data_IF_727504578995
#
_entry.id   IF_727504578995
#
_cell.length_a   1.000
_cell.length_b   1.000
_cell.length_c   1.000
_cell.angle_alpha   90.00
_cell.angle_beta   90.00
_cell.angle_gamma   90.00
#
_symmetry.space_group_name_H-M   'P 1'
#
loop_
_entity.id
_entity.type
_entity.pdbx_description
1 polymer ?
#
# COMPACT_ATOMS: atom_id res chain seq x y z
N UNK A 1 7.72 -30.83 6.65
CA UNK A 1 8.05 -30.30 8.39
C UNK A 1 9.03 -29.02 8.27
N UNK A 2 8.95 -28.00 9.76
CA UNK A 2 9.46 -27.27 9.93
C UNK A 2 10.48 -27.43 11.00
N UNK A 3 11.66 -27.08 11.07
CA UNK A 3 12.66 -26.69 12.27
C UNK A 3 13.21 -25.33 12.53
N UNK A 4 13.58 -25.09 13.54
CA UNK A 4 13.95 -23.82 13.86
C UNK A 4 14.75 -24.20 15.23
N UNK A 5 16.16 -23.49 15.30
CA UNK A 5 17.16 -23.49 15.86
C UNK A 5 17.57 -22.07 16.11
N UNK A 6 17.02 -21.40 17.26
CA UNK A 6 17.79 -20.24 17.75
C UNK A 6 18.41 -19.65 18.47
N UNK A 7 19.27 -19.30 18.68
CA UNK A 7 20.46 -18.37 19.72
C UNK A 7 20.24 -16.65 20.05
N UNK A 8 19.91 -16.20 20.90
CA UNK A 8 19.98 -14.96 21.19
C UNK A 8 21.23 -14.50 22.10
N UNK A 9 21.91 -13.61 22.31
CA UNK A 9 23.12 -12.99 23.48
C UNK A 9 22.47 -11.32 23.35
N UNK A 10 22.47 -10.92 24.09
CA UNK A 10 22.17 -9.58 24.80
C UNK A 10 23.44 -9.46 25.43
N UNK A 11 23.95 -8.01 25.65
CA UNK A 11 24.69 -7.71 25.90
C UNK A 11 24.84 -6.00 26.36
N UNK A 12 24.81 -5.89 27.65
CA UNK A 12 24.31 -4.58 28.40
C UNK A 12 26.10 -4.29 29.44
N UNK A 13 26.42 -3.22 28.94
CA UNK A 13 27.51 -2.80 29.59
C UNK A 13 27.44 -1.52 29.98
N UNK A 14 26.79 -1.56 31.45
CA UNK A 14 26.96 0.13 32.26
C UNK A 14 25.63 0.68 31.86
N UNK A 15 24.35 -0.06 31.19
CA UNK A 15 23.17 0.54 30.47
C UNK A 15 24.10 1.49 29.36
N UNK A 16 24.94 1.94 28.92
CA UNK A 16 25.53 2.94 27.82
C UNK A 16 25.77 2.32 26.54
N UNK A 17 26.03 0.90 26.79
CA UNK A 17 26.30 0.35 25.65
C UNK A 17 26.10 -0.80 25.45
N UNK A 18 25.05 -1.70 24.30
CA UNK A 18 23.87 -2.32 24.44
C UNK A 18 24.39 -3.07 23.20
N UNK A 19 24.07 -4.34 23.30
CA UNK A 19 24.60 -5.18 21.62
C UNK A 19 24.00 -6.31 22.04
N UNK A 20 22.94 -6.86 20.70
CA UNK A 20 22.03 -7.76 20.41
C UNK A 20 23.04 -8.73 19.40
N UNK A 21 23.10 -10.13 19.54
CA UNK A 21 23.45 -11.07 18.57
C UNK A 21 21.93 -12.16 18.12
N UNK A 22 21.41 -12.54 17.13
CA UNK A 22 20.54 -13.43 17.09
C UNK A 22 21.09 -14.08 15.77
N UNK A 23 21.04 -15.68 15.82
CA UNK A 23 21.43 -16.53 14.81
C UNK A 23 20.35 -17.42 14.99
N UNK A 24 19.69 -17.57 13.78
CA UNK A 24 19.01 -18.40 13.59
C UNK A 24 18.77 -19.29 12.48
N UNK A 25 18.64 -20.87 12.89
CA UNK A 25 19.08 -22.13 11.90
C UNK A 25 17.66 -22.36 11.18
N UNK A 26 16.90 -22.54 10.42
CA UNK A 26 15.63 -22.82 9.91
C UNK A 26 15.71 -23.62 8.89
N UNK A 27 14.96 -24.68 8.77
CA UNK A 27 14.80 -26.08 7.62
C UNK A 27 13.59 -26.26 7.57
N UNK A 28 13.60 -25.77 6.28
CA UNK A 28 11.68 -26.46 5.57
C UNK A 28 12.27 -27.06 4.81
N UNK A 29 11.01 -28.21 4.84
CA UNK A 29 10.70 -29.51 3.75
C UNK A 29 10.57 -28.98 2.45
N UNK A 30 10.24 -27.60 2.11
CA UNK A 30 9.83 -27.42 0.73
C UNK A 30 11.28 -27.25 0.30
N UNK A 31 12.77 -27.30 0.31
CA UNK A 31 13.37 -27.35 -0.13
C UNK A 31 14.20 -28.39 -0.18
N UNK A 32 15.55 -28.65 -1.15
CA UNK A 32 15.94 -29.83 -1.45
C UNK A 32 16.21 -30.83 -0.75
N UNK A 33 16.50 -32.16 -0.61
CA UNK A 33 16.90 -32.90 0.09
C UNK A 33 18.15 -32.82 -0.32
N UNK A 34 18.74 -32.65 1.36
CA UNK A 34 20.37 -32.36 1.58
C UNK A 34 20.72 -31.37 2.09
N UNK A 35 19.74 -30.26 1.26
CA UNK A 35 20.13 -28.80 1.77
C UNK A 35 19.08 -27.87 2.20
N UNK A 36 18.03 -28.36 3.35
CA UNK A 36 17.04 -28.29 3.55
C UNK A 36 17.15 -26.65 5.06
N UNK A 37 18.61 -26.22 5.02
CA UNK A 37 18.96 -25.25 6.28
C UNK A 37 19.43 -24.00 5.55
N UNK A 38 18.63 -22.94 6.49
CA UNK A 38 19.59 -21.73 6.17
C UNK A 38 19.69 -20.73 7.41
N UNK A 39 20.78 -19.92 7.09
CA UNK A 39 21.44 -19.41 8.50
C UNK A 39 20.63 -17.88 8.09
N UNK A 40 20.22 -17.30 9.13
CA UNK A 40 19.68 -15.68 9.66
C UNK A 40 20.16 -15.33 10.69
N UNK A 41 21.25 -14.56 10.57
CA UNK A 41 21.74 -13.83 11.54
C UNK A 41 21.10 -12.47 11.56
N UNK A 42 21.52 -12.05 12.77
CA UNK A 42 21.06 -10.24 12.96
C UNK A 42 21.70 -9.68 13.62
N UNK A 43 22.07 -8.89 13.97
CA UNK A 43 22.49 -7.85 15.00
C UNK A 43 22.35 -6.56 15.21
N UNK A 44 22.23 -5.99 16.45
CA UNK A 44 21.94 -5.05 16.60
C UNK A 44 22.78 -4.13 17.73
N UNK A 45 23.39 -2.95 17.80
CA UNK A 45 24.11 -2.44 18.41
C UNK A 45 23.32 -0.89 18.88
N UNK A 46 23.12 -0.16 20.44
CA UNK A 46 23.47 1.14 20.52
C UNK A 46 23.90 1.62 21.91
N UNK A 47 23.79 2.86 21.66
CA UNK A 47 24.81 3.42 22.65
C UNK A 47 23.85 4.68 23.44
N UNK A 48 23.54 4.52 24.48
CA UNK A 48 22.75 5.20 25.26
C UNK A 48 23.76 6.25 25.82
N UNK A 49 23.87 7.94 25.15
CA UNK A 49 24.68 8.84 25.05
C UNK A 49 24.39 9.62 26.23
N UNK A 50 23.68 9.73 26.49
CA UNK A 50 22.72 10.56 27.79
C UNK A 50 23.48 9.88 29.40
N UNK A 51 24.01 8.46 29.14
CA UNK A 51 24.46 7.86 30.17
C UNK A 51 25.87 8.62 30.49
N UNK A 52 26.80 8.55 29.38
CA UNK A 52 28.14 9.17 29.84
C UNK A 52 28.22 10.33 30.33
N UNK A 53 29.43 10.26 31.75
CA UNK A 53 29.96 11.64 32.15
C UNK A 53 29.62 13.10 31.18
N UNK A 54 30.26 13.03 30.57
CA UNK A 54 30.27 14.38 29.62
C UNK A 54 29.81 14.82 29.38
N UNK A 55 28.26 14.21 28.88
CA UNK A 55 26.59 14.18 28.29
C UNK A 55 25.97 15.04 29.78
N UNK A 56 26.10 14.48 31.05
CA UNK A 56 25.40 14.86 32.14
C UNK A 56 25.26 16.75 32.34
N UNK A 57 26.26 17.40 31.70
CA UNK A 57 26.52 18.75 31.92
C UNK A 57 25.38 19.29 30.92
N UNK A 58 25.15 18.58 30.39
CA UNK A 58 23.65 19.54 29.21
C UNK A 58 22.15 18.95 29.70
N UNK A 59 22.28 20.01 31.28
CA UNK A 59 21.21 19.82 31.84
C UNK A 59 19.33 19.75 30.66
N UNK A 60 19.08 20.34 29.87
CA UNK A 60 18.37 20.10 29.01
C UNK A 60 17.82 18.83 28.27
N UNK A 61 19.29 17.80 28.56
CA UNK A 61 19.44 16.78 27.45
C UNK A 61 18.80 15.63 28.68
N UNK A 62 17.25 14.96 28.30
CA UNK A 62 17.10 14.07 29.39
C UNK A 62 17.62 12.51 29.01
N UNK A 63 17.49 12.22 27.45
CA UNK A 63 17.27 11.11 27.11
C UNK A 63 17.88 11.52 25.83
N UNK A 64 19.36 10.08 25.43
CA UNK A 64 20.17 10.44 24.30
C UNK A 64 20.55 8.90 23.96
N UNK A 65 19.99 8.10 22.74
CA UNK A 65 20.06 6.68 22.31
C UNK A 65 20.29 6.70 20.86
N UNK A 66 21.72 5.99 20.53
CA UNK A 66 21.74 5.99 19.03
C UNK A 66 21.63 4.82 18.85
N UNK A 67 21.19 3.65 17.70
CA UNK A 67 21.02 2.98 17.46
C UNK A 67 21.21 2.01 15.75
N UNK A 68 21.80 1.14 15.65
CA UNK A 68 22.02 0.58 14.45
C UNK A 68 21.74 -1.10 14.68
N UNK A 69 20.88 -1.51 13.87
CA UNK A 69 20.91 -3.21 13.35
C UNK A 69 20.89 -3.01 12.17
N UNK A 70 21.18 -4.18 11.87
CA UNK A 70 21.43 -5.59 10.48
C UNK A 70 20.97 -6.93 11.01
N UNK A 71 20.36 -7.32 9.74
CA UNK A 71 19.75 -9.13 10.15
C UNK A 71 19.49 -9.10 8.62
N UNK A 72 19.04 -10.39 8.31
CA UNK A 72 18.48 -11.02 7.22
C UNK A 72 17.62 -12.18 8.30
N UNK A 73 16.18 -12.23 7.21
CA UNK A 73 15.30 -12.86 7.30
C UNK A 73 14.97 -13.59 6.33
N UNK A 74 14.39 -14.94 6.74
CA UNK A 74 13.86 -15.87 5.45
C UNK A 74 12.64 -15.67 5.20
N UNK A 75 11.94 -16.11 3.99
CA UNK A 75 10.51 -16.30 4.13
C UNK A 75 10.20 -17.41 3.11
N UNK A 76 9.60 -18.82 3.23
CA UNK A 76 9.63 -19.71 2.40
C UNK A 76 8.32 -20.20 2.17
N UNK A 77 7.00 -18.95 2.82
CA UNK A 77 5.97 -19.10 2.17
C UNK A 77 5.29 -19.55 0.88
N UNK A 78 6.04 -18.46 -0.03
CA UNK A 78 5.64 -19.09 -1.74
C UNK A 78 6.18 -20.17 -2.68
N UNK A 79 7.44 -20.84 -1.32
CA UNK A 79 7.82 -22.01 -2.23
C UNK A 79 6.73 -23.04 -1.93
N UNK A 80 6.60 -23.79 -2.95
CA UNK A 80 6.20 -25.41 -3.18
C UNK A 80 7.09 -26.20 -3.40
N UNK A 81 6.68 -27.71 -3.72
CA UNK A 81 7.47 -28.68 -4.46
C UNK A 81 7.88 -28.22 -5.22
N UNK A 82 8.56 -27.34 -6.10
CA UNK A 82 8.82 -26.97 -7.29
C UNK A 82 9.56 -27.66 -8.35
N UNK A 83 10.69 -27.94 -7.55
CA UNK A 83 12.01 -28.98 -7.45
C UNK A 83 11.00 -30.18 -8.37
N UNK A 84 10.42 -30.53 -7.59
CA UNK A 84 9.97 -32.28 -7.88
C UNK A 84 9.09 -32.36 -9.11
N UNK A 85 9.59 -33.77 -10.19
CA UNK A 85 8.60 -33.92 -11.04
C UNK A 85 7.32 -34.30 -11.11
N UNK A 86 6.56 -32.97 -11.45
CA UNK A 86 5.03 -33.29 -11.22
C UNK A 86 4.34 -34.26 -12.21
N UNK A 87 3.48 -34.69 -12.46
CA UNK A 87 2.43 -35.94 -13.63
C UNK A 87 1.24 -35.87 -12.80
N UNK A 88 0.47 -35.05 -13.90
CA UNK A 88 -1.03 -35.13 -13.48
C UNK A 88 -1.84 -35.83 -14.27
N UNK A 89 -2.71 -36.27 -13.69
CA UNK A 89 -3.89 -37.11 -14.16
C UNK A 89 -4.81 -36.98 -14.95
N UNK A 90 -5.21 -37.06 -16.27
CA UNK A 90 -6.57 -36.38 -16.80
C UNK A 90 -5.74 -35.98 -18.17
N UNK A 91 -4.72 -36.09 -18.32
CA UNK A 91 -3.54 -35.22 -19.68
C UNK A 91 -3.74 -36.71 -20.26
N UNK A 92 -3.56 -36.40 -21.75
CA UNK A 92 -4.32 -36.26 -23.27
C UNK A 92 -5.47 -37.63 -22.93
N UNK A 93 -6.36 -37.38 -23.43
CA UNK A 93 -7.23 -38.71 -23.33
C UNK A 93 -6.87 -39.08 -24.86
N UNK A 94 -6.86 -41.09 -25.04
CA UNK A 94 -6.83 -41.76 -25.99
C UNK A 94 -8.32 -42.32 -26.04
N UNK A 95 -8.26 -42.92 -26.79
CA UNK A 95 -9.81 -43.63 -27.80
C UNK A 95 -9.27 -44.93 -28.17
N UNK A 96 -9.33 -45.97 -27.26
CA UNK A 96 -8.68 -47.12 -27.44
C UNK A 96 -10.00 -48.06 -28.06
N UNK A 97 -11.15 -48.28 -27.68
CA UNK A 97 -12.40 -48.76 -28.59
C UNK A 97 -13.20 -48.11 -28.37
N UNK A 98 -14.56 -47.44 -29.37
CA UNK A 98 -15.31 -47.08 -29.77
C UNK A 98 -15.37 -45.17 -29.49
N UNK A 99 -15.99 -44.80 -28.51
CA UNK A 99 -16.56 -43.19 -28.33
C UNK A 99 -15.88 -43.26 -26.69
N UNK A 100 -15.44 -44.00 -26.07
CA UNK A 100 -14.98 -43.81 -24.90
C UNK A 100 -13.46 -43.19 -24.55
N UNK A 101 -12.94 -42.56 -24.28
CA UNK A 101 -11.97 -41.97 -23.61
C UNK A 101 -11.05 -42.03 -22.60
N UNK A 102 -10.08 -42.35 -22.64
CA UNK A 102 -9.20 -43.35 -21.35
C UNK A 102 -8.28 -42.17 -21.12
N UNK A 103 -8.09 -41.16 -19.69
CA UNK A 103 -7.28 -40.64 -19.81
C UNK A 103 -5.61 -40.91 -19.39
N UNK A 104 -4.57 -40.65 -19.49
CA UNK A 104 -3.35 -40.53 -19.11
C UNK A 104 -2.94 -39.79 -18.10
N UNK A 105 -1.93 -40.22 -17.27
CA UNK A 105 -0.61 -39.22 -16.79
C UNK A 105 0.05 -38.49 -18.04
N UNK A 106 -0.26 -37.16 -18.11
CA UNK A 106 0.80 -36.23 -18.47
C UNK A 106 1.80 -35.77 -17.46
N UNK A 107 3.18 -35.48 -18.01
CA UNK A 107 3.96 -34.51 -17.51
C UNK A 107 3.49 -33.58 -17.51
N UNK A 108 3.69 -32.46 -16.14
CA UNK A 108 3.61 -31.48 -16.12
C UNK A 108 4.71 -30.65 -16.40
N UNK A 109 4.65 -28.79 -15.28
CA UNK A 109 5.28 -27.93 -15.98
C UNK A 109 7.29 -28.77 -15.98
N UNK A 110 7.75 -27.86 -15.79
CA UNK A 110 9.55 -28.49 -15.73
C UNK A 110 9.53 -28.42 -14.07
N UNK A 111 10.00 -28.77 -13.40
CA UNK A 111 11.01 -28.79 -12.30
C UNK A 111 11.99 -27.47 -12.24
N UNK A 112 12.14 -26.74 -11.45
CA UNK A 112 12.31 -25.19 -10.69
C UNK A 112 14.21 -25.87 -10.62
N UNK A 113 14.97 -25.38 -10.77
CA UNK A 113 16.80 -25.40 -10.24
C UNK A 113 16.61 -24.08 -9.49
N UNK A 114 17.55 -24.66 -8.03
CA UNK A 114 17.79 -23.22 -7.28
C UNK A 114 16.73 -23.05 -6.47
N UNK A 115 16.18 -23.60 -6.31
CA UNK A 115 14.64 -23.66 -4.97
C UNK A 115 15.72 -22.96 -4.26
N UNK A 116 15.38 -21.65 -4.35
CA UNK A 116 15.93 -20.98 -2.86
C UNK A 116 14.32 -20.19 -1.93
N UNK A 117 14.65 -19.83 -0.69
CA UNK A 117 13.59 -19.10 -0.04
C UNK A 117 13.95 -17.30 -0.13
N UNK A 118 12.95 -16.55 -0.23
CA UNK A 118 12.84 -15.50 -0.16
C UNK A 118 14.01 -14.91 0.74
N UNK A 119 14.98 -13.95 0.89
CA UNK A 119 15.76 -13.50 1.67
C UNK A 119 15.53 -11.66 1.83
N UNK A 120 15.46 -11.45 2.66
CA UNK A 120 15.43 -10.14 3.04
C UNK A 120 16.27 -9.70 4.03
N UNK A 121 17.55 -9.04 3.50
CA UNK A 121 18.61 -7.86 4.06
C UNK A 121 17.82 -6.78 4.59
N UNK A 122 18.11 -6.63 5.95
CA UNK A 122 17.31 -5.19 6.55
C UNK A 122 18.12 -4.45 7.51
N UNK A 123 18.62 -3.32 6.56
CA UNK A 123 19.06 -2.45 8.07
C UNK A 123 18.74 -1.04 8.44
N UNK A 124 18.72 -0.57 9.80
CA UNK A 124 17.97 0.35 10.47
C UNK A 124 18.83 1.00 11.19
N UNK A 125 19.31 2.39 11.21
CA UNK A 125 19.58 3.71 11.76
C UNK A 125 18.23 4.61 12.47
N UNK A 126 18.65 4.45 13.86
CA UNK A 126 17.71 5.28 14.40
C UNK A 126 18.01 6.14 15.80
N UNK A 127 17.48 6.93 16.41
CA UNK A 127 17.72 8.18 17.47
C UNK A 127 16.80 8.37 18.06
N UNK A 128 16.81 8.26 19.46
CA UNK A 128 15.84 8.21 20.30
C UNK A 128 16.06 9.69 21.36
N UNK A 129 15.95 10.90 21.34
CA UNK A 129 15.78 11.84 22.02
C UNK A 129 15.27 12.19 23.13
N UNK A 130 15.53 12.84 24.40
CA UNK A 130 14.33 13.45 25.20
C UNK A 130 15.05 14.79 25.76
N UNK A 131 14.34 15.48 26.08
CA UNK A 131 13.98 17.05 26.38
C UNK A 131 13.25 17.99 27.73
N UNK A 132 13.92 18.82 28.17
CA UNK A 132 13.24 19.29 28.87
C UNK A 132 11.79 18.47 29.75
N UNK A 133 12.72 17.16 29.96
CA UNK A 133 11.31 16.39 30.58
C UNK A 133 10.04 16.48 30.27
N UNK A 134 9.97 16.88 28.66
CA UNK A 134 8.73 16.72 28.23
C UNK A 134 8.82 16.52 26.31
N UNK A 135 9.51 16.59 25.89
CA UNK A 135 9.87 16.82 24.97
C UNK A 135 10.61 14.91 24.19
N UNK A 136 9.43 14.47 23.73
CA UNK A 136 10.38 12.88 23.15
C UNK A 136 10.31 13.09 21.47
N UNK A 137 11.44 12.54 20.69
CA UNK A 137 11.88 12.27 19.51
C UNK A 137 12.10 11.04 18.91
N UNK A 138 11.83 10.63 18.10
CA UNK A 138 12.23 8.88 17.76
C UNK A 138 12.48 9.10 15.88
N UNK A 139 13.23 9.15 15.64
CA UNK A 139 13.61 9.08 14.12
C UNK A 139 14.09 7.97 13.71
N UNK A 140 13.73 7.10 12.97
CA UNK A 140 14.47 5.98 12.19
C UNK A 140 14.48 6.15 10.59
N UNK A 141 15.94 5.43 10.10
CA UNK A 141 15.85 5.33 8.93
C UNK A 141 16.14 4.20 8.32
N UNK A 142 15.72 3.08 7.50
CA UNK A 142 15.86 1.81 7.06
C UNK A 142 15.50 1.66 5.72
N UNK A 143 16.53 0.49 5.29
CA UNK A 143 16.81 -0.21 4.19
C UNK A 143 16.54 -1.53 3.87
N UNK A 144 15.93 -2.00 3.11
CA UNK A 144 15.18 -3.30 3.20
C UNK A 144 15.67 -4.05 1.66
N UNK A 145 16.41 -5.04 1.64
CA UNK A 145 16.78 -5.81 -0.05
C UNK A 145 16.00 -6.69 0.00
N UNK A 146 15.09 -7.38 -0.36
CA UNK A 146 14.60 -8.65 -0.66
C UNK A 146 14.91 -9.34 -2.31
N UNK A 147 15.51 -10.49 -2.12
CA UNK A 147 16.12 -11.09 -3.33
C UNK A 147 15.76 -12.47 -2.88
N UNK A 148 15.43 -13.53 -4.18
CA UNK A 148 15.14 -14.49 -4.41
C UNK A 148 13.85 -14.27 -4.12
N UNK A 149 12.74 -13.70 -4.64
CA UNK A 149 11.71 -13.54 -5.24
C UNK A 149 11.12 -14.53 -6.15
N UNK A 150 10.37 -15.66 -6.11
CA UNK A 150 10.01 -16.96 -6.78
C UNK A 150 9.19 -15.73 -8.03
N UNK A 151 9.25 -16.08 -9.02
CA UNK A 151 8.83 -15.14 -9.80
C UNK A 151 8.63 -15.96 -11.33
N UNK A 152 7.47 -16.00 -12.25
CA UNK A 152 7.53 -16.85 -13.47
C UNK A 152 8.54 -16.62 -14.60
N UNK A 153 9.04 -17.39 -15.57
CA UNK A 153 9.54 -17.66 -16.14
C UNK A 153 8.92 -17.46 -17.94
N UNK A 154 7.78 -17.22 -17.61
CA UNK A 154 7.06 -17.14 -18.71
C UNK A 154 7.08 -16.41 -20.16
N UNK A 155 7.67 -14.83 -19.86
CA UNK A 155 8.31 -14.12 -20.58
C UNK A 155 9.80 -14.48 -21.37
N UNK A 156 10.45 -15.48 -20.73
CA UNK A 156 11.82 -15.84 -21.18
C UNK A 156 11.95 -16.50 -22.47
N UNK A 157 11.59 -17.79 -22.06
CA UNK A 157 11.23 -18.92 -22.96
C UNK A 157 9.86 -18.69 -23.84
N UNK A 158 10.74 -19.64 -25.09
CA UNK A 158 9.20 -19.56 -25.87
C UNK A 158 8.43 -20.25 -25.20
N UNK A 159 6.88 -20.64 -26.04
CA UNK A 159 5.60 -21.13 -25.60
C UNK A 159 6.36 -22.47 -26.64
N UNK A 160 6.89 -22.21 -28.23
CA UNK A 160 6.94 -23.88 -28.29
C UNK A 160 7.08 -25.15 -27.86
N UNK A 161 7.69 -25.00 -26.77
CA UNK A 161 7.87 -25.63 -25.67
C UNK A 161 7.17 -26.62 -25.36
N UNK A 162 5.55 -26.27 -24.93
CA UNK A 162 4.49 -26.47 -25.15
C UNK A 162 4.29 -27.17 -23.46
N UNK A 163 4.77 -26.55 -22.65
CA UNK A 163 4.59 -27.21 -21.51
C UNK A 163 5.17 -25.75 -20.38
N UNK A 164 4.87 -25.77 -19.47
CA UNK A 164 5.00 -25.09 -17.95
C UNK A 164 6.16 -25.07 -18.10
N UNK A 165 6.58 -23.59 -17.75
CA UNK A 165 8.52 -23.37 -17.29
C UNK A 165 8.74 -23.04 -16.28
N UNK A 166 9.51 -23.42 -15.80
CA UNK A 166 10.14 -23.36 -14.29
C UNK A 166 10.23 -22.13 -13.97
N UNK A 167 9.73 -22.45 -12.22
CA UNK A 167 9.98 -20.83 -11.52
C UNK A 167 11.18 -20.35 -11.64
N UNK A 168 11.68 -18.82 -11.72
CA UNK A 168 13.23 -18.69 -11.42
C UNK A 168 13.03 -18.28 -9.85
N UNK A 169 13.99 -18.11 -9.35
CA UNK A 169 14.34 -17.40 -8.03
C UNK A 169 14.96 -16.32 -7.62
N UNK A 170 15.54 -15.58 -8.47
CA UNK A 170 15.81 -14.16 -8.91
C UNK A 170 15.14 -13.03 -8.68
N UNK A 171 14.07 -12.82 -8.37
CA UNK A 171 13.29 -11.49 -8.56
C UNK A 171 13.60 -10.66 -7.30
N UNK A 172 14.06 -9.04 -7.39
CA UNK A 172 14.22 -8.40 -6.30
C UNK A 172 13.78 -7.33 -6.34
N UNK A 173 13.54 -6.61 -5.19
CA UNK A 173 12.58 -5.63 -4.38
C UNK A 173 13.65 -4.76 -3.54
N UNK A 174 13.50 -3.81 -3.69
CA UNK A 174 14.32 -2.77 -2.20
C UNK A 174 12.85 -2.15 -1.62
N UNK A 175 13.28 -1.78 -0.35
CA UNK A 175 11.99 -0.99 0.03
C UNK A 175 13.28 -0.23 1.02
N UNK A 176 12.71 1.39 1.23
CA UNK A 176 13.84 2.06 1.95
C UNK A 176 12.65 3.41 2.40
N UNK A 177 13.00 3.83 3.28
CA UNK A 177 12.10 5.06 4.02
C UNK A 177 12.47 5.76 5.35
N UNK A 178 12.02 6.26 6.17
CA UNK A 178 12.30 7.10 7.69
C UNK A 178 10.84 7.21 8.08
N UNK A 179 11.10 7.07 9.53
CA UNK A 179 9.72 7.20 10.42
C UNK A 179 10.29 8.42 11.45
N UNK A 180 9.52 9.21 11.58
CA UNK A 180 9.72 10.25 12.45
C UNK A 180 8.05 10.25 13.89
N UNK A 181 8.64 10.27 15.66
CA UNK A 181 7.84 10.16 16.21
C UNK A 181 7.96 11.15 16.99
N UNK A 182 7.12 12.22 17.06
CA UNK A 182 7.24 13.20 18.33
C UNK A 182 6.34 13.06 19.10
N UNK A 183 6.64 13.89 20.36
CA UNK A 183 5.94 14.19 21.79
C UNK A 183 5.94 14.61 22.31
N UNK A 184 5.31 16.11 22.96
CA UNK A 184 5.62 16.93 23.85
C UNK A 184 4.03 17.11 25.12
N UNK A 185 4.61 17.04 26.37
CA UNK A 185 3.84 16.87 27.02
C UNK A 185 4.14 17.87 28.18
N UNK A 186 3.12 18.51 29.28
CA UNK A 186 3.84 19.21 30.11
C UNK A 186 2.98 19.82 30.68
N UNK A 187 2.90 19.90 32.27
CA UNK A 187 1.99 20.02 33.24
C UNK A 187 2.39 21.56 34.04
N UNK A 188 1.58 22.33 33.76
CA UNK A 188 1.69 23.97 34.18
C UNK A 188 0.64 23.76 35.59
N UNK A 189 1.03 24.10 36.25
CA UNK A 189 -0.56 23.72 37.34
C UNK A 189 -1.78 23.15 36.95
N UNK A 190 -3.03 24.25 36.67
CA UNK A 190 -4.14 23.66 36.26
C UNK A 190 -4.25 23.35 34.98
N UNK A 191 -3.04 24.11 33.80
CA UNK A 191 -3.26 23.61 32.58
C UNK A 191 -2.14 22.66 32.35
N UNK A 192 -2.94 21.58 31.25
CA UNK A 192 -2.19 20.54 31.09
C UNK A 192 -2.21 20.33 29.50
N UNK A 193 -1.12 20.14 28.74
CA UNK A 193 -1.29 19.71 27.67
C UNK A 193 -0.38 18.70 26.82
N UNK A 194 -1.00 17.79 25.88
CA UNK A 194 0.14 16.90 25.08
C UNK A 194 -0.29 16.91 23.71
N UNK A 195 1.10 17.24 23.19
CA UNK A 195 0.87 16.89 21.65
C UNK A 195 2.19 15.99 21.28
N UNK A 196 1.02 14.90 20.31
CA UNK A 196 2.08 13.98 19.83
C UNK A 196 1.75 13.93 17.89
N UNK A 197 2.11 13.03 17.90
CA UNK A 197 2.75 13.17 16.24
C UNK A 197 3.36 12.15 15.73
N UNK A 198 2.87 11.71 14.47
CA UNK A 198 4.15 10.15 14.35
C UNK A 198 3.88 10.88 12.59
N UNK A 199 4.89 10.29 11.40
CA UNK A 199 5.36 10.49 10.07
C UNK A 199 6.09 9.45 9.74
N UNK A 200 5.43 8.32 9.02
CA UNK A 200 6.17 7.43 8.07
C UNK A 200 6.03 7.18 6.52
N UNK A 201 7.13 7.61 6.07
CA UNK A 201 7.08 7.41 4.74
C UNK A 201 8.10 5.97 4.29
N UNK A 202 7.66 5.38 3.36
CA UNK A 202 8.11 4.15 2.65
C UNK A 202 7.60 4.04 1.40
N UNK A 203 9.27 3.89 -0.05
CA UNK A 203 9.36 3.67 -0.77
C UNK A 203 9.39 2.19 -1.41
N UNK A 204 9.14 1.70 -2.15
CA UNK A 204 9.68 0.57 -2.79
C UNK A 204 9.42 0.88 -4.08
N UNK A 205 10.67 -0.12 -4.66
CA UNK A 205 11.30 -0.25 -6.13
C UNK A 205 12.07 -1.88 -6.76
N UNK A 206 11.24 -2.19 -8.01
CA UNK A 206 11.35 -3.36 -8.26
C UNK A 206 12.35 -3.45 -8.88
N UNK A 207 13.70 -4.30 -8.94
CA UNK A 207 15.08 -3.96 -9.46
C UNK A 207 14.73 -5.42 -10.00
N UNK A 208 14.21 -6.55 -10.19
CA UNK A 208 14.12 -7.58 -11.21
C UNK A 208 12.95 -8.76 -10.67
N UNK A 209 12.19 -8.69 -11.87
CA UNK A 209 10.75 -9.45 -11.82
C UNK A 209 10.80 -10.53 -13.25
N UNK A 210 11.81 -10.32 -13.42
CA UNK A 210 12.66 -11.66 -15.05
C UNK A 210 11.66 -11.05 -15.89
N UNK A 211 11.37 -10.26 -16.63
CA UNK A 211 9.95 -9.74 -17.60
C UNK A 211 10.99 -9.44 -18.29
N UNK A 212 9.76 -10.81 -19.77
CA UNK A 212 9.77 -10.67 -20.77
C UNK A 212 10.58 -9.28 -21.85
N UNK A 213 10.94 -9.59 -23.22
CA UNK A 213 10.66 -8.35 -23.70
C UNK A 213 9.72 -7.69 -23.79
N UNK A 214 10.14 -6.30 -24.22
CA UNK A 214 8.80 -4.76 -24.58
C UNK A 214 9.36 -4.19 -25.47
N UNK A 215 9.04 -4.14 -26.32
CA UNK A 215 8.81 -3.15 -27.19
C UNK A 215 9.96 -1.83 -27.20
N UNK A 216 9.13 -0.58 -25.71
CA UNK A 216 9.13 -0.22 -25.70
C UNK A 216 9.51 0.39 -23.85
N UNK A 217 10.88 0.71 -23.53
CA UNK A 217 10.99 1.38 -22.59
C UNK A 217 9.77 1.69 -21.34
N UNK A 218 9.19 2.18 -21.91
CA UNK A 218 8.08 2.65 -20.51
C UNK A 218 7.13 2.15 -20.34
N UNK A 219 7.18 0.49 -20.96
CA UNK A 219 6.58 -0.88 -20.55
C UNK A 219 6.97 -1.56 -19.11
N UNK A 220 8.54 -1.70 -19.11
CA UNK A 220 8.66 -2.25 -18.01
C UNK A 220 7.99 -1.63 -16.45
N UNK A 221 7.94 -3.05 -16.23
CA UNK A 221 7.90 -2.70 -14.77
C UNK A 221 8.78 -2.30 -13.73
N UNK A 222 10.10 -3.17 -14.22
CA UNK A 222 11.32 -2.98 -13.32
C UNK A 222 11.49 -1.53 -13.45
N UNK A 223 12.18 -1.39 -12.27
CA UNK A 223 12.34 0.06 -12.18
C UNK A 223 11.26 1.20 -11.11
N UNK A 224 10.32 0.58 -11.00
CA UNK A 224 8.93 0.79 -10.78
C UNK A 224 8.79 0.75 -9.29
N UNK A 225 7.69 1.35 -8.53
CA UNK A 225 6.70 0.74 -7.20
C UNK A 225 6.05 -0.30 -7.31
N UNK A 226 6.10 -1.42 -6.44
CA UNK A 226 4.55 -2.63 -6.39
C UNK A 226 3.32 -1.76 -6.13
N UNK A 227 2.50 -1.58 -7.25
CA UNK A 227 1.52 -1.21 -7.48
C UNK A 227 1.61 0.17 -8.26
N UNK A 228 2.40 0.52 -8.60
CA UNK A 228 1.83 1.47 -9.69
C UNK A 228 0.93 1.49 -10.75
N UNK A 229 0.39 2.35 -10.95
CA UNK A 229 -0.69 2.50 -12.03
C UNK A 229 0.12 1.95 -13.33
N UNK A 230 -1.21 0.87 -14.15
CA UNK A 230 0.00 0.95 -15.29
C UNK A 230 -1.46 0.84 -16.72
N UNK A 231 -1.25 2.16 -17.11
CA UNK A 231 -2.51 2.19 -18.16
C UNK A 231 -2.26 3.46 -19.45
N UNK A 232 -3.27 3.56 -19.92
CA UNK A 232 -3.35 4.74 -20.93
C UNK A 232 -2.96 5.91 -20.62
N UNK A 233 -3.05 6.93 -21.12
CA UNK A 233 -2.54 8.70 -20.63
C UNK A 233 -3.77 9.12 -21.40
N UNK A 234 -5.12 9.47 -20.85
CA UNK A 234 -6.24 10.55 -21.12
C UNK A 234 -5.81 12.20 -21.07
N UNK A 235 -5.88 12.46 -22.44
CA UNK A 235 -5.76 14.27 -22.39
C UNK A 235 -6.94 14.97 -22.31
N UNK A 236 -7.85 14.11 -22.49
CA UNK A 236 -9.17 14.96 -22.95
C UNK A 236 -10.64 14.29 -22.87
N UNK A 237 -11.50 14.73 -23.69
CA UNK A 237 -12.64 14.21 -24.73
C UNK A 237 -12.41 14.53 -25.66
N UNK A 238 -12.42 13.61 -26.82
CA UNK A 238 -12.91 14.33 -28.26
C UNK A 238 -13.78 15.18 -28.10
N UNK A 239 -14.48 16.23 -29.08
CA UNK A 239 -15.29 17.39 -29.55
C UNK A 239 -15.65 17.41 -30.76
N UNK A 240 -16.67 18.33 -31.05
CA UNK A 240 -17.35 18.04 -32.14
C UNK A 240 -16.74 18.17 -33.63
N UNK A 241 -15.16 19.34 -33.24
CA UNK A 241 -14.53 19.62 -34.29
C UNK A 241 -13.28 18.84 -34.12
N UNK A 242 -13.21 17.50 -33.63
CA UNK A 242 -12.06 16.51 -34.20
C UNK A 242 -13.09 15.35 -35.05
N UNK A 243 -14.15 15.82 -35.61
CA UNK A 243 -14.79 15.18 -36.22
C UNK A 243 -15.21 15.52 -37.80
N UNK A 244 -15.55 14.95 -38.69
CA UNK A 244 -15.94 15.36 -40.38
C UNK A 244 -17.26 15.22 -39.90
N UNK A 245 -17.88 16.02 -41.11
CA UNK A 245 -19.81 15.93 -41.42
C UNK A 245 -20.28 14.58 -41.46
N UNK A 246 -19.42 13.68 -41.54
CA UNK A 246 -19.88 12.19 -41.63
C UNK A 246 -19.52 11.88 -40.25
N UNK A 247 -18.60 12.07 -39.54
CA UNK A 247 -18.73 11.85 -37.65
C UNK A 247 -17.53 10.70 -37.61
N UNK A 248 -16.63 10.76 -38.70
CA UNK A 248 -15.32 10.33 -38.69
C UNK A 248 -14.60 11.18 -38.04
N UNK A 249 -13.38 10.99 -37.36
CA UNK A 249 -12.34 11.51 -37.16
C UNK A 249 -11.63 12.26 -38.07
N UNK A 250 -11.05 12.98 -37.71
CA UNK A 250 -10.21 14.32 -38.81
C UNK A 250 -9.00 13.29 -38.88
N UNK A 251 -8.29 13.54 -40.31
CA UNK A 251 -7.16 12.68 -40.61
C UNK A 251 -6.30 13.53 -39.74
N UNK A 252 -4.96 12.52 -39.37
CA UNK A 252 -4.08 12.83 -38.05
C UNK A 252 -4.42 12.30 -36.46
N UNK A 253 -5.77 12.36 -36.15
CA UNK A 253 -5.82 11.68 -34.91
C UNK A 253 -5.76 10.18 -34.75
N UNK A 254 -5.33 8.81 -33.98
CA UNK A 254 -4.94 8.64 -34.19
C UNK A 254 -6.40 7.19 -33.90
N UNK A 255 -6.30 6.14 -34.49
CA UNK A 255 -7.22 4.86 -34.25
C UNK A 255 -7.40 4.36 -33.18
N UNK A 256 -8.50 4.21 -32.57
CA UNK A 256 -8.45 3.20 -31.33
C UNK A 256 -8.89 1.72 -32.00
N UNK A 257 -7.83 0.88 -31.12
CA UNK A 257 -8.01 -0.40 -31.70
C UNK A 257 -9.61 -1.11 -30.46
N UNK A 258 -9.89 -0.54 -29.53
CA UNK A 258 -10.94 -0.78 -28.36
C UNK A 258 -12.31 -0.77 -28.81
N UNK A 259 -12.18 0.19 -29.83
CA UNK A 259 -13.97 0.61 -30.40
C UNK A 259 -13.46 0.97 -31.80
N UNK A 260 -14.65 0.75 -32.65
CA UNK A 260 -14.60 0.78 -33.93
C UNK A 260 -15.05 2.37 -34.39
N UNK A 261 -15.78 2.83 -33.51
CA UNK A 261 -16.33 3.80 -34.03
C UNK A 261 -16.65 4.81 -33.17
N UNK A 262 -15.78 5.83 -33.07
CA UNK A 262 -15.56 7.23 -32.08
C UNK A 262 -16.23 8.30 -31.94
N UNK A 263 -17.14 8.93 -31.08
CA UNK A 263 -17.83 10.06 -31.08
C UNK A 263 -17.33 10.84 -30.38
N UNK A 264 -17.74 12.47 -30.29
CA UNK A 264 -17.48 13.42 -29.43
C UNK A 264 -17.91 12.53 -28.05
N UNK A 265 -17.08 13.27 -27.28
CA UNK A 265 -17.92 12.85 -25.77
C UNK A 265 -16.28 11.50 -25.39
N UNK A 266 -16.45 10.82 -26.12
CA UNK A 266 -15.18 9.91 -25.89
C UNK A 266 -13.98 10.56 -25.44
N UNK A 267 -13.30 9.42 -24.56
CA UNK A 267 -11.86 10.16 -24.13
C UNK A 267 -11.02 10.14 -25.02
N UNK A 268 -10.10 10.93 -25.07
CA UNK A 268 -8.62 10.95 -26.57
C UNK A 268 -7.67 10.42 -25.09
N UNK A 269 -7.06 9.54 -25.94
CA UNK A 269 -5.99 9.04 -25.81
C UNK A 269 -4.17 9.31 -26.08
N UNK A 270 -3.38 9.01 -25.24
CA UNK A 270 -2.12 9.52 -25.92
C UNK A 270 -1.37 8.89 -26.70
N UNK A 271 -1.37 9.05 -28.09
CA UNK A 271 -0.29 7.68 -28.58
C UNK A 271 1.17 8.13 -28.30
N UNK A 272 1.47 6.94 -27.29
CA UNK A 272 2.69 6.71 -26.86
C UNK A 272 3.83 6.53 -27.85
N UNK A 273 3.41 5.76 -28.83
CA UNK A 273 4.64 5.02 -29.89
C UNK A 273 4.52 5.60 -31.11
N UNK A 274 3.53 6.84 -31.57
CA UNK A 274 3.51 7.53 -32.62
C UNK A 274 2.94 7.13 -33.92
N UNK A 275 2.37 6.20 -33.79
CA UNK A 275 2.00 4.48 -34.59
C UNK A 275 0.53 4.89 -35.25
N UNK A 276 0.63 6.20 -35.02
CA UNK A 276 -1.21 6.02 -35.33
C UNK A 276 -2.06 5.57 -34.69
N UNK A 277 -2.21 4.89 -33.93
CA UNK A 277 -2.89 3.92 -33.36
C UNK A 277 -3.26 4.12 -31.77
N UNK A 278 -4.25 3.56 -30.88
CA UNK A 278 -4.21 3.58 -29.63
C UNK A 278 -4.72 1.90 -29.20
N UNK A 279 -3.85 1.58 -28.56
CA UNK A 279 -3.19 0.46 -28.04
C UNK A 279 -2.88 -0.12 -26.77
N UNK A 280 -2.56 -1.90 -26.97
CA UNK A 280 -1.65 -2.35 -25.74
C UNK A 280 -0.23 -1.58 -25.68
N UNK A 281 0.39 -1.08 -26.98
CA UNK A 281 1.65 -0.20 -27.01
C UNK A 281 1.74 0.91 -26.31
N UNK A 282 0.40 1.79 -26.05
CA UNK A 282 0.52 3.53 -25.19
C UNK A 282 0.32 2.71 -24.23
N UNK A 283 0.28 2.22 -23.70
CA UNK A 283 -0.16 1.91 -21.78
C UNK A 283 1.48 2.20 -21.44
N UNK A 284 1.40 2.81 -20.14
CA UNK A 284 2.73 3.22 -19.32
C UNK A 284 2.70 3.45 -17.60
N UNK A 285 3.34 3.03 -16.96
CA UNK A 285 3.29 3.16 -15.58
C UNK A 285 3.09 4.35 -15.71
N UNK A 286 2.44 5.06 -14.84
CA UNK A 286 2.53 6.30 -14.35
C UNK A 286 1.32 6.79 -12.91
N UNK A 287 1.45 7.89 -12.51
CA UNK A 287 0.65 7.96 -10.88
C UNK A 287 1.37 7.82 -10.29
N UNK A 288 1.18 7.87 -8.61
CA UNK A 288 1.62 7.12 -7.33
C UNK A 288 0.90 5.74 -7.71
N UNK A 289 1.58 4.57 -6.52
CA UNK A 289 0.91 3.53 -6.53
C UNK A 289 -0.45 3.52 -5.54
N UNK A 290 -0.99 2.41 -6.00
CA UNK A 290 -2.36 1.96 -4.89
C UNK A 290 -2.23 1.91 -3.20
N UNK A 291 -0.90 2.01 -2.75
CA UNK A 291 -0.61 2.13 -1.47
C UNK A 291 -0.16 3.44 -1.10
N UNK A 292 -0.25 4.05 -0.32
CA UNK A 292 0.41 4.97 0.16
C UNK A 292 1.73 4.76 0.52
N UNK A 293 2.77 6.07 0.33
CA UNK A 293 3.80 5.74 0.72
C UNK A 293 3.85 6.60 1.91
N UNK A 294 3.02 7.58 2.27
CA UNK A 294 3.09 8.22 3.32
C UNK A 294 2.25 7.86 4.21
N UNK A 295 2.16 7.51 5.46
CA UNK A 295 1.27 7.68 6.73
C UNK A 295 1.34 8.67 7.87
N UNK A 296 0.84 9.38 8.33
CA UNK A 296 1.07 10.38 9.17
C UNK A 296 -0.20 10.39 10.17
N UNK A 297 -0.36 10.67 11.50
CA UNK A 297 -1.10 10.79 12.76
C UNK A 297 -0.65 11.87 13.72
N UNK A 298 -1.69 12.73 14.76
CA UNK A 298 -1.20 13.27 15.68
C UNK A 298 -2.66 13.63 16.41
N UNK A 299 -2.22 13.42 17.42
CA UNK A 299 -3.08 13.62 18.71
C UNK A 299 -2.70 14.86 19.41
N UNK A 300 -3.73 15.66 20.08
CA UNK A 300 -3.63 16.48 21.04
C UNK A 300 -4.36 16.35 21.92
N UNK A 301 -3.62 16.88 23.43
CA UNK A 301 -4.51 16.81 24.27
C UNK A 301 -4.41 17.93 25.51
N UNK A 302 -5.45 18.24 26.17
CA UNK A 302 -5.69 19.31 26.88
C UNK A 302 -6.53 19.32 27.67
N UNK A 303 -5.81 19.77 29.35
CA UNK A 303 -6.37 19.20 30.29
C UNK A 303 -6.33 21.02 31.00
N UNK A 304 -7.50 21.39 31.15
CA UNK A 304 -7.93 22.41 32.12
C UNK A 304 -8.85 22.21 33.11
N UNK A 305 -7.88 21.89 34.79
CA UNK A 305 -8.86 21.84 35.90
C UNK A 305 -9.52 20.38 35.88
N UNK A 306 -10.94 20.55 35.42
CA UNK A 306 -11.47 19.02 35.53
C UNK A 306 -11.75 19.24 34.26
N UNK A 307 -11.28 19.64 33.46
CA UNK A 307 -11.92 19.36 31.78
C UNK A 307 -10.98 18.81 31.00
N UNK A 308 -11.32 18.11 30.13
CA UNK A 308 -10.33 17.50 29.07
C UNK A 308 -11.04 17.30 28.06
N UNK A 309 -10.15 17.70 27.28
CA UNK A 309 -10.13 17.95 25.34
C UNK A 309 -9.49 16.53 24.71
N UNK A 310 -9.20 15.68 24.06
CA UNK A 310 -8.89 14.92 23.32
C UNK A 310 -8.98 15.00 21.62
N UNK A 311 -8.50 15.24 20.93
CA UNK A 311 -8.38 15.30 19.25
C UNK A 311 -7.38 14.29 18.82
N UNK A 312 -7.57 13.41 18.12
CA UNK A 312 -7.16 12.59 17.17
C UNK A 312 -7.00 12.60 15.79
N UNK A 313 -6.09 13.10 14.94
CA UNK A 313 -5.99 12.59 13.33
C UNK A 313 -5.37 11.74 12.86
N UNK A 314 -5.68 11.15 11.51
CA UNK A 314 -5.24 10.09 11.21
C UNK A 314 -5.13 10.36 9.62
N UNK A 315 -4.30 10.56 8.60
CA UNK A 315 -4.30 10.51 7.21
C UNK A 315 -2.92 9.99 6.84
N UNK A 316 -3.14 10.06 5.13
CA UNK A 316 -2.49 9.35 4.13
C UNK A 316 -2.19 10.28 2.80
N UNK A 317 -1.00 10.32 2.00
CA UNK A 317 -0.30 10.72 1.25
C UNK A 317 0.28 10.55 0.03
N UNK A 318 0.18 10.49 -0.88
CA UNK A 318 1.46 10.13 -1.69
C UNK A 318 0.92 8.68 -2.59
N UNK A 319 -0.44 8.27 -2.91
CA UNK A 319 -0.96 7.30 -3.56
C UNK A 319 -2.00 7.85 -4.27
N UNK A 320 -2.47 6.65 -5.31
CA UNK A 320 -3.32 6.79 -6.07
C UNK A 320 -4.63 6.11 -6.01
N UNK A 321 -6.10 6.15 -6.04
CA UNK A 321 -7.62 5.47 -6.09
C UNK A 321 -7.51 5.36 -7.24
N UNK A 322 -7.95 3.80 -7.85
CA UNK A 322 -8.46 3.90 -8.74
C UNK A 322 -10.33 3.73 -8.70
N UNK A 323 -10.83 4.34 -9.19
CA UNK A 323 -12.36 4.49 -9.17
C UNK A 323 -13.04 3.29 -9.82
N UNK A 324 -13.45 1.95 -9.60
CA UNK A 324 -14.51 1.37 -10.41
C UNK A 324 -15.83 0.88 -9.76
N UNK A 325 -16.20 2.57 -8.63
CA UNK A 325 -17.38 2.37 -8.13
C UNK A 325 -18.45 2.50 -9.62
N UNK A 326 -19.44 1.32 -9.56
CA UNK A 326 -20.35 1.03 -10.34
C UNK A 326 -21.25 1.69 -11.03
N UNK A 327 -21.59 2.90 -10.10
CA UNK A 327 -22.32 3.91 -10.75
C UNK A 327 -21.76 5.06 -10.88
N UNK A 328 -20.10 5.20 -11.09
CA UNK A 328 -19.45 6.40 -11.82
C UNK A 328 -18.59 5.63 -13.35
N UNK A 329 -18.40 4.39 -12.81
CA UNK A 329 -17.17 3.62 -13.76
C UNK A 329 -18.36 2.69 -14.65
N UNK A 330 -18.31 3.02 -15.94
CA UNK A 330 -19.15 1.79 -17.11
C UNK A 330 -20.99 2.13 -16.21
N UNK A 331 -21.39 3.59 -15.81
CA UNK A 331 -22.67 2.99 -15.57
C UNK A 331 -23.72 3.40 -16.69
N UNK A 332 -24.50 2.55 -16.25
CA UNK A 332 -25.85 2.34 -17.78
C UNK A 332 -25.90 0.83 -18.07
N UNK A 333 -24.39 0.51 -18.38
CA UNK A 333 -23.85 -0.50 -19.02
C UNK A 333 -24.29 -1.93 -18.58
N UNK A 334 -24.77 -2.26 -19.80
CA UNK A 334 -25.82 -3.51 -19.35
C UNK A 334 -26.92 -3.76 -18.91
N UNK A 335 -27.86 -2.54 -19.10
CA UNK A 335 -28.94 -1.86 -18.15
C UNK A 335 -29.16 -2.14 -16.97
N UNK A 336 -28.76 -2.50 -16.31
CA UNK A 336 -27.92 -2.86 -14.83
C UNK A 336 -27.16 -2.43 -14.09
N UNK A 337 -27.01 -1.04 -14.12
CA UNK A 337 -25.83 -0.42 -13.21
C UNK A 337 -26.89 0.92 -12.85
N UNK A 338 -26.53 1.72 -12.21
CA UNK A 338 -27.00 3.00 -11.37
C UNK A 338 -26.10 3.83 -12.40
N UNK A 339 -26.76 5.26 -12.29
CA UNK A 339 -25.90 6.02 -12.56
C UNK A 339 -25.74 6.84 -11.15
N UNK A 340 -24.78 7.67 -11.01
CA UNK A 340 -24.83 8.54 -9.67
C UNK A 340 -24.76 10.11 -9.95
N UNK A 341 -25.62 11.07 -9.47
CA UNK A 341 -25.48 12.16 -10.01
C UNK A 341 -24.58 13.45 -9.87
N UNK A 342 -23.28 12.76 -9.35
CA UNK A 342 -22.13 13.08 -9.61
C UNK A 342 -21.64 13.32 -10.99
N UNK A 343 -21.66 11.53 -11.29
CA UNK A 343 -21.83 11.51 -13.16
C UNK A 343 -22.56 12.54 -13.85
N UNK A 344 -23.83 12.45 -13.66
CA UNK A 344 -24.71 13.34 -14.57
C UNK A 344 -24.48 14.48 -14.51
N UNK A 345 -24.28 15.22 -13.40
CA UNK A 345 -23.72 16.77 -14.04
C UNK A 345 -22.15 16.77 -13.77
N UNK A 346 -21.24 16.10 -14.02
CA UNK A 346 -19.87 15.88 -14.46
C UNK A 346 -19.59 15.41 -15.41
N UNK A 347 -20.89 14.80 -16.39
CA UNK A 347 -20.53 13.73 -17.94
C UNK A 347 -20.73 15.19 -18.91
N UNK A 348 -19.45 14.57 -19.82
CA UNK A 348 -19.70 15.66 -21.33
C UNK A 348 -21.29 15.21 -21.94
N UNK A 349 -21.13 17.12 -22.29
CA UNK A 349 -22.40 16.97 -23.20
C UNK A 349 -21.86 18.32 -24.09
N UNK A 350 -22.63 18.57 -24.98
CA UNK A 350 -22.57 19.70 -26.44
C UNK A 350 -22.37 20.74 -25.54
N UNK A 351 -23.24 21.23 -24.08
CA UNK A 351 -23.15 22.30 -22.97
C UNK A 351 -22.31 21.96 -22.05
N UNK A 352 -21.29 20.75 -22.22
CA UNK A 352 -20.54 20.85 -21.60
C UNK A 352 -18.85 19.81 -22.23
N UNK A 353 -18.47 20.97 -22.73
CA UNK A 353 -17.47 20.03 -23.29
C UNK A 353 -15.92 19.91 -22.75
N UNK A 354 -15.73 20.85 -21.31
CA UNK A 354 -14.84 20.43 -20.40
C UNK A 354 -15.26 19.88 -19.51
N UNK A 355 -15.94 18.68 -19.65
CA UNK A 355 -16.35 17.57 -18.33
C UNK A 355 -15.65 16.75 -17.93
N UNK A 356 -15.75 16.18 -16.71
CA UNK A 356 -14.57 15.02 -16.40
C UNK A 356 -14.82 13.99 -16.98
N UNK A 357 -15.90 13.35 -17.23
CA UNK A 357 -16.41 12.30 -17.17
C UNK A 357 -16.91 12.16 -19.01
N UNK A 358 -16.76 10.95 -19.28
CA UNK A 358 -16.83 10.74 -20.97
C UNK A 358 -18.37 10.79 -21.33
N UNK A 359 -19.19 10.89 -22.22
CA UNK A 359 -20.78 10.63 -22.40
C UNK A 359 -21.10 9.68 -22.01
N UNK A 360 -22.32 9.98 -22.05
CA UNK A 360 -23.41 8.62 -21.07
C UNK A 360 -23.31 7.85 -22.44
N UNK A 361 -23.75 6.65 -22.27
CA UNK A 361 -24.35 5.74 -23.56
C UNK A 361 -24.81 4.14 -22.73
N UNK A 362 -25.29 3.22 -22.77
CA UNK A 362 -26.50 2.38 -22.93
C UNK A 362 -25.53 0.91 -23.45
N UNK A 363 -25.02 1.78 -24.66
CA UNK A 363 -23.99 0.39 -25.72
C UNK A 363 -22.69 -0.01 -24.77
N UNK A 364 -22.12 -0.94 -25.07
CA UNK A 364 -20.62 -1.48 -24.91
C UNK A 364 -19.75 -0.18 -25.68
N UNK A 365 -19.03 0.15 -24.47
CA UNK A 365 -17.90 1.27 -24.60
C UNK A 365 -16.90 1.14 -24.00
N UNK A 366 -15.78 -0.11 -24.93
CA UNK A 366 -14.88 -0.60 -24.04
C UNK A 366 -13.72 0.55 -24.20
N UNK A 367 -14.07 1.43 -25.09
CA UNK A 367 -12.59 2.78 -25.33
C UNK A 367 -12.55 3.19 -24.28
N UNK A 368 -13.53 4.20 -23.91
CA UNK A 368 -13.72 4.96 -22.54
C UNK A 368 -13.42 4.55 -21.27
N UNK A 369 -13.78 2.78 -21.04
CA UNK A 369 -13.37 2.34 -19.74
C UNK A 369 -11.85 1.91 -20.08
N UNK A 370 -10.61 1.94 -20.42
CA UNK A 370 -9.61 1.36 -20.76
C UNK A 370 -8.72 1.97 -19.15
N UNK A 371 -8.22 1.15 -18.62
CA UNK A 371 -6.95 1.49 -17.64
C UNK A 371 -6.59 2.84 -17.91
N UNK A 372 -7.10 4.04 -17.37
CA UNK A 372 -6.47 5.31 -17.82
C UNK A 372 -6.10 6.49 -16.44
N UNK A 373 -5.74 7.41 -16.36
CA UNK A 373 -5.42 8.32 -15.60
C UNK A 373 -6.83 9.11 -15.30
N UNK A 374 -7.27 8.78 -16.01
CA UNK A 374 -9.13 9.19 -16.22
C UNK A 374 -9.97 9.16 -15.05
N UNK A 375 -9.85 7.65 -14.48
CA UNK A 375 -10.20 7.48 -13.59
C UNK A 375 -9.44 6.72 -12.18
N UNK A 376 -8.34 7.38 -12.18
CA UNK A 376 -7.42 7.82 -11.06
C UNK A 376 -7.90 8.93 -10.32
N UNK A 377 -7.79 8.92 -9.24
CA UNK A 377 -8.10 9.51 -8.11
C UNK A 377 -7.27 10.16 -7.24
N UNK A 378 -6.43 11.05 -6.38
CA UNK A 378 -5.96 11.47 -5.91
C UNK A 378 -6.69 10.84 -3.99
N UNK A 379 -5.81 9.93 -3.90
CA UNK A 379 -6.36 9.30 -2.67
C UNK A 379 -6.02 10.04 -1.33
N UNK A 380 -5.42 11.06 -1.07
CA UNK A 380 -4.73 11.92 -0.43
C UNK A 380 -6.00 12.70 1.06
N UNK A 381 -5.73 12.18 2.06
CA UNK A 381 -6.90 12.63 3.35
C UNK A 381 -6.29 12.49 4.32
N UNK A 382 -6.84 13.36 5.13
CA UNK A 382 -6.60 13.39 6.84
C UNK A 382 -8.14 13.68 7.55
N UNK A 383 -8.15 12.99 8.00
CA UNK A 383 -9.85 12.44 9.04
C UNK A 383 -9.74 13.01 10.59
N UNK A 384 -10.68 13.89 11.12
CA UNK A 384 -10.45 13.61 12.68
C UNK A 384 -11.20 12.19 12.91
N UNK A 385 -10.66 11.46 13.51
CA UNK A 385 -10.60 10.47 13.89
C UNK A 385 -11.78 10.29 15.73
N UNK A 386 -11.10 11.04 16.60
CA UNK A 386 -11.79 10.89 17.63
C UNK A 386 -11.39 12.64 18.35
N UNK A 387 -12.94 12.77 18.49
CA UNK A 387 -12.88 14.21 19.76
C UNK A 387 -13.71 13.84 20.80
N UNK A 388 -13.19 14.21 21.70
CA UNK A 388 -13.30 13.42 23.22
C UNK A 388 -13.57 15.31 23.97
N UNK A 389 -14.75 15.26 24.45
CA UNK A 389 -14.72 16.44 25.52
C UNK A 389 -15.36 15.58 26.73
N UNK A 390 -14.34 16.23 28.03
CA UNK A 390 -14.71 15.13 29.19
C UNK A 390 -14.19 16.18 30.69
N UNK A 391 -15.44 15.94 31.33
CA UNK A 391 -15.49 16.45 32.83
C UNK A 391 -15.36 15.44 33.95
N UNK A 392 -14.24 15.99 34.77
CA UNK A 392 -13.61 15.26 36.00
C UNK A 392 -14.53 15.66 37.26
N UNK A 393 -15.50 14.50 37.84
CA UNK A 393 -16.27 15.23 38.45
C UNK A 393 -15.19 15.62 40.15
N UNK A 394 -15.30 16.60 40.88
CA UNK A 394 -14.76 17.40 41.81
C UNK A 394 -14.79 15.54 42.62
N UNK A 395 -13.54 15.76 43.64
CA UNK A 395 -13.21 14.67 44.89
C UNK A 395 -14.75 14.89 45.91
N UNK A 396 -14.70 16.37 46.63
CA UNK A 396 -15.80 16.32 47.18
C UNK A 396 -17.04 15.94 46.43
N UNK A 397 -17.33 15.92 45.63
CA UNK A 397 -18.35 15.43 44.88
C UNK A 397 -18.57 13.57 45.07
N UNK A 398 -17.58 12.97 44.39
CA UNK A 398 -17.35 12.04 44.46
C UNK A 398 -17.19 11.21 45.36
N UNK A 399 -16.20 11.63 46.52
CA UNK A 399 -16.64 10.92 47.98
C UNK A 399 -17.81 11.07 49.03
N UNK A 400 -18.89 12.16 48.44
CA UNK A 400 -20.23 11.99 49.00
C UNK A 400 -20.88 10.86 48.25
N UNK A 401 -20.62 10.80 47.18
CA UNK A 401 -21.66 9.43 46.31
C UNK A 401 -20.41 7.94 46.64
N UNK A 402 -19.05 8.11 47.22
CA UNK A 402 -18.73 7.32 47.32
C UNK A 402 -17.78 6.21 46.44
N UNK A 403 -17.52 7.09 45.88
CA UNK A 403 -16.63 6.86 44.24
C UNK A 403 -15.06 7.46 44.49
N UNK A 404 -14.48 6.77 44.41
CA UNK A 404 -13.01 7.36 43.90
C UNK A 404 -12.70 8.07 42.85
N UNK A 405 -13.24 8.04 41.79
CA UNK A 405 -13.27 8.85 40.71
C UNK A 405 -15.00 8.95 39.65
N UNK A 406 -15.15 9.69 39.45
CA UNK A 406 -16.04 9.97 38.23
C UNK A 406 -15.86 10.88 37.12
N UNK A 407 -16.21 10.32 35.91
CA UNK A 407 -15.81 10.83 34.61
C UNK A 407 -16.91 11.01 33.34
N UNK A 408 -17.81 12.04 33.57
CA UNK A 408 -18.45 12.30 32.00
C UNK A 408 -17.54 12.31 30.72
N UNK A 409 -17.96 11.88 29.34
CA UNK A 409 -17.80 12.40 28.69
C UNK A 409 -18.23 12.38 27.57
N UNK A 410 -18.05 12.91 26.29
CA UNK A 410 -18.71 13.39 24.75
C UNK A 410 -18.17 12.42 24.09
N UNK A 411 -18.25 11.97 23.02
CA UNK A 411 -16.77 11.62 21.88
C UNK A 411 -17.45 11.51 21.02
N UNK A 412 -17.22 11.94 19.42
CA UNK A 412 -17.18 12.25 18.16
C UNK A 412 -16.35 11.21 17.65
N UNK A 413 -16.44 10.43 16.98
CA UNK A 413 -15.63 9.47 15.66
C UNK A 413 -16.05 9.66 14.24
N UNK A 414 -15.30 9.98 13.53
CA UNK A 414 -14.37 10.07 12.36
C UNK A 414 -15.94 11.40 11.83
N UNK A 415 -16.01 12.82 12.70
CA UNK A 415 -16.27 13.77 12.15
C UNK A 415 -16.77 14.30 10.51
N UNK A 416 -15.21 14.32 10.47
CA UNK A 416 -14.56 15.27 8.86
C UNK A 416 -13.48 14.17 8.57
N UNK A 417 -13.40 14.61 7.25
CA UNK A 417 -12.55 14.43 6.10
C UNK A 417 -11.88 15.49 5.41
N UNK A 418 -11.08 15.55 5.15
CA UNK A 418 -10.18 16.63 4.01
C UNK A 418 -9.69 15.84 3.47
N UNK A 419 -10.43 15.53 1.72
CA UNK A 419 -9.74 14.59 1.00
C UNK A 419 -10.27 15.15 -0.24
N UNK A 420 -9.82 14.35 -1.74
CA UNK A 420 -9.94 15.01 -3.15
C UNK A 420 -11.34 13.78 -3.80
N UNK A 421 -11.63 13.11 -3.11
CA UNK A 421 -12.36 12.55 -3.34
C UNK A 421 -14.29 12.98 -3.20
N UNK A 422 -14.70 13.17 -3.86
CA UNK A 422 -16.25 13.63 -3.88
C UNK A 422 -17.05 12.26 -3.73
N UNK A 423 -16.56 11.28 -4.29
CA UNK A 423 -18.04 10.43 -4.48
C UNK A 423 -18.10 9.36 -4.09
N UNK A 424 -16.80 9.06 -2.61
CA UNK A 424 -16.59 7.82 -1.97
C UNK A 424 -15.34 8.14 -0.86
N UNK A 425 -15.79 7.42 0.26
CA UNK A 425 -14.95 7.67 1.23
C UNK A 425 -13.38 6.85 1.04
N UNK A 426 -12.50 8.16 1.46
CA UNK A 426 -11.07 7.56 1.18
C UNK A 426 -10.38 6.52 1.58
N UNK A 427 -11.26 5.97 2.95
CA UNK A 427 -10.79 4.68 3.53
C UNK A 427 -10.97 3.50 2.71
N UNK A 428 -12.66 3.83 2.54
CA UNK A 428 -13.21 2.68 1.58
C UNK A 428 -13.51 2.74 0.47
N UNK A 429 -12.75 2.43 -0.37
CA UNK A 429 -12.58 2.94 -1.68
C UNK A 429 -13.30 1.84 -2.76
N UNK A 430 -14.05 2.01 -3.36
CA UNK A 430 -15.31 1.47 -4.33
C UNK A 430 -16.03 0.70 -3.48
N UNK A 431 -16.45 1.26 -2.15
CA UNK A 431 -17.62 0.88 -1.35
C UNK A 431 -18.85 1.62 -1.73
N UNK A 432 -20.07 1.08 -1.47
CA UNK A 432 -21.22 2.11 -1.70
C UNK A 432 -21.51 2.60 -0.23
N UNK A 433 -21.17 2.30 1.17
CA UNK A 433 -21.37 3.20 1.79
C UNK A 433 -20.30 3.50 2.88
N UNK A 434 -20.53 4.78 2.88
CA UNK A 434 -18.84 5.31 3.66
C UNK A 434 -18.95 5.07 5.02
N UNK A 435 -17.96 5.26 5.37
CA UNK A 435 -17.31 4.99 7.34
C UNK A 435 -18.18 6.23 7.85
N UNK A 436 -18.99 5.38 9.02
CA UNK A 436 -20.75 6.00 9.88
C UNK A 436 -19.81 6.63 10.91
N UNK A 437 -20.22 8.38 10.93
CA UNK A 437 -19.94 8.62 12.06
C UNK A 437 -20.43 8.59 13.50
N UNK A 438 -19.95 8.82 14.59
CA UNK A 438 -20.94 8.18 15.74
C UNK A 438 -20.29 8.94 17.22
N UNK A 439 -21.51 9.22 17.88
CA UNK A 439 -21.70 9.86 18.78
C UNK A 439 -21.80 9.31 20.21
N UNK A 440 -21.22 9.19 20.84
CA UNK A 440 -21.44 8.23 22.61
C UNK A 440 -21.01 9.75 23.28
N UNK A 441 -22.15 9.16 24.54
CA UNK A 441 -21.93 9.77 25.79
C UNK A 441 -21.75 8.75 26.50
N UNK A 442 -20.66 8.63 28.08
CA UNK A 442 -20.57 8.15 28.75
C UNK A 442 -19.86 8.47 30.03
N UNK A 443 -20.35 7.71 31.18
CA UNK A 443 -19.85 8.01 32.04
C UNK A 443 -18.77 6.53 32.80
N UNK A 444 -17.44 7.19 33.27
CA UNK A 444 -16.55 6.20 34.09
C UNK A 444 -16.71 6.08 35.29
N UNK A 445 -16.79 5.87 36.10
CA UNK A 445 -17.16 5.96 37.43
C UNK A 445 -15.92 4.35 38.20
N UNK A 446 -15.30 4.81 39.06
CA UNK A 446 -14.35 3.80 40.11
C UNK A 446 -14.83 4.39 41.11
N UNK A 447 -15.02 3.02 42.12
CA UNK A 447 -15.51 2.64 43.34
C UNK A 447 -14.51 2.78 44.45
#
# INVERSE_FOLDING_TARGET
MFRDYMAHVSYNYDSRYLADVVFSYSGSGKLPTGDKYRIYPAVSVAWVASNEQFMKRFSALDYLKLRASFGITGNDSRLSYDMDKQFNGGGNSYIFVGTSSTYGLAQGGFPSTGVEPEKEYKANVGVELGLWKGFSMQVDAFYNRRKQIKGESSGIYSTVVGRGMPFLFNGEVKNYGGEISMGWQQQLNHFGYSIQGNVSYAKNEIININEGYHPYGYMYYTGHSIGQFYGLIAEGLYQKEDFDAQGNLLPGAPVSTYEAKLQPGDVKYKDLNEDGKIDNYDHCYQQNTTLPEIYYGFSLGLNYKNWGLKANFQGVAHYSVWNTLASVYRPLYGNDKSISRYYLENRWTETTPNARYPRLTTLSNNHNYQNSNLWMEKGDYLKLRVLELSYRLPTKLTEKMRMSDCRLFLKGMNLFSIDHIDIMDPEQINAEYPSSRSYLIGINVLF
#
